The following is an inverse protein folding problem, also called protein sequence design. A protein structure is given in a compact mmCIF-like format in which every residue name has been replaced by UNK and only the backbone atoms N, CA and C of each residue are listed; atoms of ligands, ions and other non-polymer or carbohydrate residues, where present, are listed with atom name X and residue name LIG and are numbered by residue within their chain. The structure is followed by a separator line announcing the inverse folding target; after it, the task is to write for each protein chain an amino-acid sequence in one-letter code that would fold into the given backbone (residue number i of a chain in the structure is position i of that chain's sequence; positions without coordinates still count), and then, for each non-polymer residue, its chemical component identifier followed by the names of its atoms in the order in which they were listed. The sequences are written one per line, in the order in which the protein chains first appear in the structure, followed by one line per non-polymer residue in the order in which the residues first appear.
data_IF_739107184826
#
_entry.id   IF_739107184826
#
_cell.length_a   1.000
_cell.length_b   1.000
_cell.length_c   1.000
_cell.angle_alpha   90.00
_cell.angle_beta   90.00
_cell.angle_gamma   90.00
#
_symmetry.space_group_name_H-M   'P 1'
#
loop_
_entity.id
_entity.type
_entity.pdbx_description
1 polymer ?
#
# COMPACT_ATOMS: atom_id res chain seq x y z
N UNK A 1 -12.71 94.20 -12.46
CA UNK A 1 -11.87 95.23 -13.14
C UNK A 1 -10.46 94.73 -13.33
N UNK A 2 -9.45 94.63 -14.65
CA UNK A 2 -10.42 94.28 -15.79
C UNK A 2 -8.81 93.41 -16.59
N UNK A 3 -9.04 92.67 -17.63
CA UNK A 3 -8.79 92.10 -18.91
C UNK A 3 -7.65 92.95 -19.39
N UNK A 4 -6.26 92.30 -19.74
CA UNK A 4 -5.51 93.10 -21.02
C UNK A 4 -5.80 92.57 -22.15
N UNK A 5 -6.54 93.32 -22.84
CA UNK A 5 -6.59 92.57 -24.30
C UNK A 5 -5.22 92.79 -25.31
N UNK A 6 -4.87 91.72 -25.00
CA UNK A 6 -3.72 91.19 -25.81
C UNK A 6 -4.06 91.03 -27.07
N UNK A 7 -3.88 92.29 -28.38
CA UNK A 7 -4.45 92.26 -29.69
C UNK A 7 -4.01 90.90 -30.27
N UNK A 8 -5.07 90.18 -31.30
CA UNK A 8 -4.88 89.34 -31.77
C UNK A 8 -4.18 89.74 -33.35
N UNK A 9 -2.77 90.34 -33.77
CA UNK A 9 -2.23 90.80 -34.83
C UNK A 9 -0.44 90.68 -34.08
N UNK A 10 0.14 89.67 -33.57
CA UNK A 10 1.49 89.36 -33.51
C UNK A 10 1.65 88.26 -33.69
N UNK A 11 0.59 87.36 -33.74
CA UNK A 11 1.08 85.86 -33.65
C UNK A 11 0.96 85.37 -35.78
N UNK A 12 1.58 85.37 -36.21
CA UNK A 12 1.40 85.90 -37.86
C UNK A 12 2.92 85.95 -38.49
N UNK A 13 4.05 85.61 -38.08
CA UNK A 13 5.50 85.30 -38.36
C UNK A 13 6.45 84.70 -37.91
N UNK A 14 6.14 83.38 -37.63
CA UNK A 14 7.28 82.55 -37.21
C UNK A 14 6.60 81.49 -38.09
N UNK A 15 8.07 80.67 -38.62
CA UNK A 15 7.54 79.71 -39.08
C UNK A 15 6.86 78.47 -38.40
N UNK A 16 5.60 78.06 -38.19
CA UNK A 16 5.06 77.27 -37.64
C UNK A 16 5.11 75.59 -38.62
N UNK A 17 5.60 75.93 -39.72
CA UNK A 17 5.69 74.57 -40.51
C UNK A 17 6.79 74.14 -40.16
N UNK A 18 8.08 74.81 -40.13
CA UNK A 18 9.48 73.78 -39.97
C UNK A 18 9.36 73.42 -38.02
N UNK A 19 8.63 74.07 -37.63
CA UNK A 19 8.90 73.76 -35.98
C UNK A 19 7.76 72.37 -35.68
N UNK A 20 6.91 72.47 -36.83
CA UNK A 20 5.89 70.91 -36.75
C UNK A 20 6.78 70.11 -37.43
N UNK A 21 7.20 70.04 -38.32
CA UNK A 21 7.77 69.31 -39.27
C UNK A 21 9.34 68.57 -38.47
N UNK A 22 9.79 69.10 -37.95
CA UNK A 22 10.93 68.75 -36.95
C UNK A 22 10.64 68.12 -35.61
N UNK A 23 9.72 68.15 -35.21
CA UNK A 23 9.16 67.82 -34.01
C UNK A 23 8.44 66.03 -34.02
N UNK A 24 7.87 65.83 -35.63
CA UNK A 24 7.18 65.05 -36.02
C UNK A 24 8.57 63.77 -36.64
N UNK A 25 9.40 64.73 -37.34
CA UNK A 25 11.13 63.78 -37.43
C UNK A 25 11.45 63.16 -36.36
N UNK A 26 11.00 64.35 -35.19
CA UNK A 26 11.99 63.71 -33.94
C UNK A 26 11.69 62.83 -33.32
N UNK A 27 10.06 62.68 -33.74
CA UNK A 27 9.10 61.40 -32.90
C UNK A 27 9.21 60.30 -33.69
N UNK A 28 9.57 60.48 -35.38
CA UNK A 28 9.89 59.40 -36.11
C UNK A 28 10.91 58.66 -35.57
N UNK A 29 12.11 59.25 -35.26
CA UNK A 29 13.63 58.90 -35.20
C UNK A 29 13.55 58.02 -34.14
N UNK A 30 12.80 58.86 -32.70
CA UNK A 30 12.67 58.09 -31.44
C UNK A 30 11.85 57.02 -31.68
N UNK A 31 11.16 56.82 -32.34
CA UNK A 31 10.16 55.51 -32.26
C UNK A 31 11.05 54.10 -33.23
N UNK A 32 12.02 55.24 -34.39
CA UNK A 32 12.87 53.79 -34.78
C UNK A 32 13.93 53.35 -33.74
N UNK A 33 14.60 54.20 -32.96
CA UNK A 33 15.15 53.73 -31.97
C UNK A 33 14.49 52.68 -30.97
N UNK A 34 13.31 53.19 -30.33
CA UNK A 34 12.82 52.08 -29.45
C UNK A 34 12.35 50.79 -30.26
N UNK A 35 12.12 50.85 -31.25
CA UNK A 35 11.67 49.65 -32.26
C UNK A 35 13.09 48.94 -32.39
N UNK A 36 14.29 49.17 -32.80
CA UNK A 36 15.03 48.43 -32.80
C UNK A 36 15.93 48.26 -31.52
N UNK A 37 15.83 48.72 -30.23
CA UNK A 37 16.03 48.26 -28.91
C UNK A 37 15.11 47.06 -28.59
N UNK A 38 13.55 46.94 -28.94
CA UNK A 38 13.06 45.93 -28.92
C UNK A 38 13.13 45.04 -29.87
N UNK A 39 13.46 44.62 -30.53
CA UNK A 39 13.98 43.66 -31.67
C UNK A 39 15.13 42.90 -31.29
N UNK A 40 16.39 44.05 -30.25
CA UNK A 40 17.49 43.67 -30.20
C UNK A 40 17.34 42.26 -28.33
N UNK A 41 15.95 43.03 -27.67
CA UNK A 41 15.91 42.37 -26.72
C UNK A 41 15.12 41.43 -26.56
N UNK A 42 13.79 41.20 -27.99
CA UNK A 42 13.69 39.88 -28.27
C UNK A 42 14.99 38.74 -29.31
N UNK A 43 15.57 39.00 -29.64
CA UNK A 43 16.48 38.48 -30.15
C UNK A 43 17.38 38.11 -28.75
N UNK A 44 17.47 38.47 -27.74
CA UNK A 44 18.79 37.66 -27.06
C UNK A 44 17.61 36.73 -26.21
N UNK A 45 15.99 37.67 -26.30
CA UNK A 45 15.50 36.59 -25.69
C UNK A 45 15.15 34.97 -25.79
N UNK A 46 15.21 34.85 -27.34
CA UNK A 46 15.01 33.63 -28.33
C UNK A 46 16.60 33.03 -28.01
N UNK A 47 17.45 33.50 -28.13
CA UNK A 47 18.78 32.67 -27.71
C UNK A 47 18.45 32.25 -26.13
N UNK A 48 18.08 33.11 -25.44
CA UNK A 48 18.28 32.62 -24.06
C UNK A 48 17.40 31.70 -23.90
N UNK A 49 16.03 31.17 -24.89
CA UNK A 49 15.12 30.62 -24.54
C UNK A 49 15.65 29.21 -25.57
N UNK A 50 16.51 29.54 -26.11
CA UNK A 50 16.97 28.35 -27.31
C UNK A 50 17.87 27.60 -26.53
N UNK A 51 18.69 28.35 -26.22
CA UNK A 51 19.84 27.68 -25.05
C UNK A 51 19.48 26.91 -23.99
N UNK A 52 18.38 27.38 -22.72
CA UNK A 52 17.83 26.78 -21.90
C UNK A 52 16.86 25.69 -23.01
N UNK A 53 16.16 25.75 -23.76
CA UNK A 53 15.83 24.40 -24.32
C UNK A 53 16.43 23.26 -25.06
N UNK A 54 17.58 23.66 -25.28
CA UNK A 54 19.01 22.72 -25.62
C UNK A 54 19.53 22.10 -24.34
N UNK A 55 19.45 23.14 -23.81
CA UNK A 55 20.35 22.21 -22.01
C UNK A 55 19.29 21.16 -21.80
N UNK A 56 17.85 22.15 -21.38
CA UNK A 56 16.74 20.83 -21.22
C UNK A 56 16.73 19.91 -21.95
N UNK A 57 17.06 19.79 -23.60
CA UNK A 57 16.82 18.60 -24.43
C UNK A 57 17.92 17.53 -24.04
N UNK A 58 19.37 18.44 -24.05
CA UNK A 58 20.77 17.85 -23.54
C UNK A 58 20.57 16.72 -22.37
N UNK A 59 19.80 17.41 -21.67
CA UNK A 59 19.96 16.86 -19.72
C UNK A 59 18.99 15.59 -20.12
N UNK A 60 17.88 15.82 -20.90
CA UNK A 60 16.90 14.88 -20.72
C UNK A 60 17.12 13.68 -21.96
N UNK A 61 17.80 14.09 -23.03
CA UNK A 61 19.02 13.08 -24.05
C UNK A 61 20.31 12.74 -23.14
N UNK A 62 20.93 12.80 -22.47
CA UNK A 62 21.90 11.87 -21.47
C UNK A 62 21.02 11.19 -20.60
N UNK A 63 19.82 11.16 -19.67
CA UNK A 63 18.87 10.36 -19.39
C UNK A 63 18.42 9.34 -20.32
N UNK A 64 17.97 9.47 -21.22
CA UNK A 64 17.33 8.82 -22.50
C UNK A 64 18.57 8.49 -23.17
N UNK A 65 19.54 8.87 -23.94
CA UNK A 65 20.24 8.24 -25.06
C UNK A 65 20.65 6.91 -24.61
N UNK A 66 20.52 5.67 -23.86
CA UNK A 66 20.33 4.32 -24.12
C UNK A 66 18.97 3.67 -23.99
N UNK A 67 17.87 4.42 -23.61
CA UNK A 67 16.55 3.74 -23.76
C UNK A 67 15.93 4.45 -24.91
N UNK A 68 15.59 3.70 -25.74
CA UNK A 68 14.84 4.01 -26.98
C UNK A 68 13.74 4.14 -26.44
N UNK A 69 12.70 5.05 -27.05
CA UNK A 69 11.33 4.99 -26.95
C UNK A 69 10.41 3.37 -27.06
N UNK A 70 11.02 2.53 -27.23
CA UNK A 70 10.27 1.49 -27.69
C UNK A 70 10.80 0.87 -26.15
N UNK A 71 11.74 1.07 -25.40
CA UNK A 71 12.52 0.66 -24.09
C UNK A 71 11.69 1.00 -23.22
N UNK A 72 11.30 2.59 -23.22
CA UNK A 72 10.39 3.24 -21.87
C UNK A 72 8.92 2.38 -22.22
N UNK A 73 8.31 1.88 -23.08
CA UNK A 73 7.14 0.89 -22.66
C UNK A 73 7.28 -0.23 -22.86
N UNK A 74 8.57 -0.89 -23.44
CA UNK A 74 8.03 -2.29 -22.62
C UNK A 74 8.99 -2.35 -21.35
N UNK A 75 9.56 -1.66 -20.74
CA UNK A 75 9.93 -1.15 -19.05
C UNK A 75 8.91 -0.95 -18.63
N UNK A 76 7.36 0.25 -18.95
CA UNK A 76 6.40 0.08 -18.63
C UNK A 76 5.64 -1.50 -18.26
N UNK A 77 5.40 -2.00 -19.60
CA UNK A 77 4.57 -3.10 -20.25
C UNK A 77 5.38 -4.24 -18.88
N UNK A 78 7.04 -3.91 -19.15
CA UNK A 78 7.39 -5.56 -17.80
C UNK A 78 6.90 -4.66 -16.58
N UNK A 79 7.00 -3.71 -16.02
CA UNK A 79 6.27 -3.49 -14.58
C UNK A 79 5.13 -3.52 -14.30
N UNK A 80 4.23 -3.11 -15.44
CA UNK A 80 2.79 -3.52 -15.31
C UNK A 80 2.50 -5.18 -15.09
N UNK A 81 3.04 -5.95 -15.85
CA UNK A 81 3.00 -7.18 -15.42
C UNK A 81 3.98 -7.57 -14.34
N UNK A 82 4.82 -7.54 -13.98
CA UNK A 82 5.08 -7.78 -12.48
C UNK A 82 4.28 -7.61 -11.75
N UNK A 83 3.60 -6.42 -11.90
CA UNK A 83 2.09 -5.69 -10.84
C UNK A 83 1.48 -6.88 -10.68
N UNK A 84 1.26 -7.00 -11.77
CA UNK A 84 -0.33 -7.81 -12.24
C UNK A 84 0.32 -9.53 -11.40
N UNK A 85 1.57 -9.88 -11.83
CA UNK A 85 2.17 -11.12 -11.29
C UNK A 85 1.81 -11.26 -9.88
N UNK A 86 2.18 -9.95 -9.28
CA UNK A 86 2.55 -10.40 -7.46
C UNK A 86 0.94 -9.72 -7.35
N UNK A 87 0.03 -9.30 -7.67
CA UNK A 87 -1.48 -9.44 -7.07
C UNK A 87 -1.92 -10.72 -7.64
N UNK A 88 -1.63 -11.59 -8.30
CA UNK A 88 -1.91 -13.33 -8.44
C UNK A 88 -1.44 -13.41 -7.69
N UNK A 89 -0.26 -13.22 -7.11
CA UNK A 89 0.53 -14.44 -6.24
C UNK A 89 0.12 -14.34 -4.87
N UNK A 90 -0.28 -12.28 -4.54
CA UNK A 90 -0.77 -12.27 -3.26
C UNK A 90 -2.15 -13.20 -3.06
N UNK A 91 -3.06 -13.01 -4.04
CA UNK A 91 -4.69 -13.50 -4.39
C UNK A 91 -4.25 -14.80 -3.97
N UNK A 92 -3.13 -15.54 -4.58
CA UNK A 92 -2.89 -17.02 -4.34
C UNK A 92 -2.45 -17.70 -2.63
N UNK A 93 -1.62 -16.78 -2.73
CA UNK A 93 -1.35 -16.64 -1.22
C UNK A 93 -2.31 -16.82 -0.08
N UNK A 94 -3.43 -15.57 -0.06
CA UNK A 94 -4.35 -15.32 0.38
C UNK A 94 -4.92 -16.76 0.52
N UNK A 95 -5.45 -17.08 -0.99
CA UNK A 95 -6.37 -18.37 -0.67
C UNK A 95 -5.55 -19.24 -0.10
N UNK A 96 -4.72 -19.66 -0.27
CA UNK A 96 -3.65 -20.70 0.54
C UNK A 96 -3.86 -20.62 2.30
N UNK A 97 -3.57 -19.32 2.58
CA UNK A 97 -3.77 -18.94 4.20
C UNK A 97 -4.92 -19.49 4.63
N UNK A 98 -5.84 -18.91 3.79
CA UNK A 98 -7.56 -19.12 4.50
C UNK A 98 -7.56 -20.71 4.32
N UNK A 99 -7.30 -21.47 3.16
CA UNK A 99 -7.28 -23.05 3.53
C UNK A 99 -6.32 -23.64 4.46
N UNK A 100 -5.33 -23.21 4.82
CA UNK A 100 -4.35 -23.71 5.63
C UNK A 100 -5.36 -23.33 7.47
N UNK A 101 -5.88 -22.16 7.75
CA UNK A 101 -5.93 -21.88 8.79
C UNK A 101 -7.50 -22.52 9.05
N UNK A 102 -8.40 -22.85 7.45
CA UNK A 102 -9.64 -23.40 7.75
C UNK A 102 -9.06 -25.35 8.28
N UNK A 103 -7.76 -26.11 7.65
CA UNK A 103 -7.18 -27.13 8.19
C UNK A 103 -6.53 -27.06 9.35
N UNK A 104 -6.35 -26.29 9.90
CA UNK A 104 -5.34 -26.13 11.28
C UNK A 104 -6.80 -26.02 12.44
N UNK A 105 -8.00 -25.16 12.20
CA UNK A 105 -8.86 -25.43 13.39
C UNK A 105 -9.51 -26.96 13.38
N UNK A 106 -9.32 -27.93 12.64
CA UNK A 106 -9.04 -29.53 12.69
C UNK A 106 -8.20 -30.61 12.88
N UNK A 107 -7.07 -29.77 13.33
CA UNK A 107 -5.98 -30.44 13.85
C UNK A 107 -6.18 -30.44 15.49
N UNK A 108 -5.15 -31.33 15.97
CA UNK A 108 -5.36 -31.75 17.34
C UNK A 108 -4.17 -30.60 17.88
N UNK A 109 -4.60 -29.82 18.83
CA UNK A 109 -4.30 -28.44 19.71
C UNK A 109 -4.47 -28.87 21.43
N UNK A 110 -5.68 -29.27 21.24
CA UNK A 110 -5.54 -29.24 22.76
C UNK A 110 -6.06 -31.00 23.75
N UNK A 111 -5.22 -30.91 25.01
CA UNK A 111 -4.05 -32.31 24.85
C UNK A 111 -4.59 -31.98 26.63
N UNK A 112 -5.40 -33.24 27.19
CA UNK A 112 -5.48 -33.24 28.58
C UNK A 112 -5.01 -34.63 28.88
N UNK A 113 -3.86 -34.47 30.22
CA UNK A 113 -4.10 -35.67 31.17
C UNK A 113 -4.17 -36.02 32.25
N UNK A 114 -4.71 -36.80 32.82
CA UNK A 114 -5.11 -37.08 34.28
C UNK A 114 -4.84 -38.78 34.30
N UNK A 115 -4.31 -38.39 36.02
CA UNK A 115 -4.02 -40.03 36.20
C UNK A 115 -4.52 -40.28 37.44
N UNK A 116 -5.11 -41.37 37.77
CA UNK A 116 -6.21 -41.90 38.52
C UNK A 116 -6.17 -43.29 39.23
N UNK A 117 -7.00 -43.64 40.01
CA UNK A 117 -6.71 -44.82 40.50
C UNK A 117 -8.37 -45.50 40.54
N UNK A 118 -8.63 -46.59 40.00
CA UNK A 118 -10.13 -46.59 39.77
C UNK A 118 -10.00 -47.73 41.16
N UNK A 119 -8.91 -48.22 41.27
CA UNK A 119 -8.95 -49.87 42.27
C UNK A 119 -8.23 -49.35 43.55
N UNK A 120 -8.84 -48.94 44.68
CA UNK A 120 -7.74 -49.18 45.81
C UNK A 120 -7.01 -49.79 46.30
N UNK A 121 -7.27 -51.15 45.76
CA UNK A 121 -5.92 -52.27 46.01
C UNK A 121 -4.94 -52.25 44.83
N UNK A 122 -4.85 -51.32 44.07
CA UNK A 122 -3.30 -51.73 43.08
C UNK A 122 -2.55 -50.81 43.59
N UNK A 123 -2.61 -49.66 44.21
CA UNK A 123 -1.59 -49.22 44.93
C UNK A 123 -1.10 -47.82 43.44
N UNK A 124 -1.23 -46.41 43.86
CA UNK A 124 -0.53 -45.73 42.47
C UNK A 124 -1.87 -45.47 41.68
N UNK A 125 -1.84 -44.24 41.08
CA UNK A 125 -2.21 -43.80 40.13
C UNK A 125 -1.69 -44.15 38.48
N UNK A 126 -2.27 -45.48 38.46
CA UNK A 126 -1.62 -46.25 37.26
C UNK A 126 -2.35 -45.54 35.99
N UNK A 127 -3.68 -46.05 36.09
CA UNK A 127 -4.79 -45.26 35.36
C UNK A 127 -4.72 -43.91 34.62
N UNK A 128 -5.13 -43.75 33.80
CA UNK A 128 -4.90 -42.68 32.93
C UNK A 128 -6.52 -41.88 32.00
N UNK A 129 -6.76 -40.94 31.86
CA UNK A 129 -7.79 -40.51 30.60
C UNK A 129 -7.13 -39.59 30.12
N UNK A 130 -6.86 -39.98 28.94
CA UNK A 130 -6.23 -38.76 27.58
C UNK A 130 -7.27 -38.08 26.71
N UNK A 131 -7.40 -36.79 26.86
CA UNK A 131 -8.68 -36.16 25.80
C UNK A 131 -7.94 -35.45 24.94
N UNK A 132 -8.30 -35.75 23.84
CA UNK A 132 -7.56 -35.21 22.45
C UNK A 132 -8.76 -34.42 21.52
N UNK A 133 -8.17 -33.14 21.46
CA UNK A 133 -9.38 -32.24 20.89
C UNK A 133 -8.60 -31.46 19.83
N UNK A 134 -9.47 -31.22 18.89
CA UNK A 134 -9.41 -29.79 18.03
C UNK A 134 -9.35 -28.72 18.46
N UNK A 135 -9.98 -27.58 17.86
CA UNK A 135 -9.88 -25.74 17.97
C UNK A 135 -11.62 -26.39 18.64
N UNK A 136 -12.47 -26.93 17.60
CA UNK A 136 -14.19 -26.91 18.14
C UNK A 136 -14.41 -28.03 19.26
N UNK A 137 -13.05 -28.61 20.24
CA UNK A 137 -13.49 -29.10 21.25
C UNK A 137 -14.38 -30.32 20.61
N UNK A 138 -13.37 -31.14 19.45
CA UNK A 138 -13.99 -32.74 19.31
C UNK A 138 -12.89 -33.40 18.96
N UNK A 139 -12.88 -34.38 19.24
CA UNK A 139 -11.95 -35.23 19.06
C UNK A 139 -12.05 -36.86 19.60
N UNK A 140 -11.23 -37.03 20.65
CA UNK A 140 -11.70 -38.63 21.63
C UNK A 140 -11.03 -38.40 22.89
N UNK A 141 -11.30 -39.07 23.66
CA UNK A 141 -10.94 -39.51 24.98
C UNK A 141 -10.57 -40.94 25.10
N UNK A 142 -9.16 -41.47 25.64
CA UNK A 142 -8.79 -42.70 25.56
C UNK A 142 -8.69 -42.60 27.42
N UNK A 143 -9.43 -43.50 27.79
CA UNK A 143 -9.12 -44.38 29.46
C UNK A 143 -8.51 -45.51 29.32
N UNK A 144 -7.54 -45.48 30.05
CA UNK A 144 -6.95 -46.60 30.46
C UNK A 144 -6.59 -47.04 31.80
N UNK A 145 -7.79 -47.73 32.13
CA UNK A 145 -8.06 -48.73 33.85
C UNK A 145 -7.18 -50.07 33.59
N UNK A 146 -6.22 -49.83 34.79
CA UNK A 146 -5.18 -50.39 34.92
C UNK A 146 -6.04 -51.55 36.23
N UNK A 147 -6.12 -52.75 36.24
CA UNK A 147 -6.14 -53.88 37.35
C UNK A 147 -5.49 -54.67 37.94
N UNK A 148 -5.49 -55.28 38.46
CA UNK A 148 -4.04 -56.11 39.14
C UNK A 148 -3.67 -57.33 37.69
N UNK A 149 -5.50 -57.77 37.00
CA UNK A 149 -4.87 -59.35 36.01
C UNK A 149 -4.65 -58.26 34.59
N UNK A 150 -4.99 -56.95 34.08
CA UNK A 150 -5.19 -56.48 33.05
C UNK A 150 -5.45 -55.18 33.08
N UNK A 151 -4.99 -54.29 31.80
CA UNK A 151 -5.58 -53.28 31.60
C UNK A 151 -6.31 -53.49 29.98
N UNK A 152 -6.94 -52.17 30.67
CA UNK A 152 -8.36 -51.77 29.85
C UNK A 152 -8.36 -50.52 28.96
N UNK A 153 -8.71 -50.81 27.87
CA UNK A 153 -8.74 -49.30 27.23
C UNK A 153 -9.64 -49.26 26.70
N UNK A 154 -10.40 -47.77 26.74
CA UNK A 154 -11.19 -47.47 26.42
C UNK A 154 -11.28 -46.25 25.17
N UNK A 155 -12.14 -46.11 24.00
CA UNK A 155 -12.00 -45.00 23.29
C UNK A 155 -13.14 -44.43 23.24
N UNK A 156 -13.41 -42.93 23.71
CA UNK A 156 -14.81 -42.38 23.41
C UNK A 156 -14.77 -41.52 21.97
N UNK A 157 -15.63 -40.95 21.69
CA UNK A 157 -15.35 -39.48 20.56
C UNK A 157 -16.01 -39.17 21.75
N UNK A 158 -15.52 -37.64 21.35
CA UNK A 158 -15.82 -36.34 21.99
C UNK A 158 -16.18 -34.98 20.61
N UNK A 159 -17.50 -34.65 20.88
CA UNK A 159 -17.72 -33.91 19.83
C UNK A 159 -18.38 -32.25 20.72
N UNK A 160 -17.96 -31.47 20.31
CA UNK A 160 -17.62 -30.26 21.17
C UNK A 160 -18.01 -30.08 22.79
N UNK A 161 -16.81 -31.00 23.33
CA UNK A 161 -16.49 -31.01 24.68
C UNK A 161 -17.67 -31.90 25.42
N UNK A 162 -19.01 -32.34 24.25
CA UNK A 162 -20.10 -33.18 25.05
C UNK A 162 -19.78 -34.83 24.35
N UNK A 163 -20.30 -35.44 24.86
CA UNK A 163 -20.86 -36.99 24.61
C UNK A 163 -22.07 -36.85 23.56
N UNK A 164 -21.61 -38.01 22.57
CA UNK A 164 -23.09 -38.10 21.80
C UNK A 164 -23.81 -39.32 21.97
N UNK A 165 -23.19 -40.44 22.40
CA UNK A 165 -23.78 -41.60 22.39
C UNK A 165 -23.63 -42.22 23.87
N UNK A 166 -22.73 -41.70 24.95
CA UNK A 166 -22.21 -42.78 25.96
C UNK A 166 -21.78 -41.79 26.83
N UNK A 167 -22.40 -41.87 28.33
CA UNK A 167 -21.41 -41.06 29.43
C UNK A 167 -20.06 -41.19 29.69
N UNK A 168 -19.21 -39.95 29.71
CA UNK A 168 -18.14 -40.07 30.36
C UNK A 168 -18.26 -39.98 31.77
N UNK A 169 -16.91 -41.10 32.12
CA UNK A 169 -16.72 -41.14 33.94
C UNK A 169 -16.47 -39.37 34.20
N UNK A 170 -16.00 -39.59 35.61
CA UNK A 170 -15.74 -37.81 36.13
C UNK A 170 -14.28 -38.15 35.56
N UNK A 171 -13.46 -38.64 35.90
CA UNK A 171 -11.84 -38.65 35.25
C UNK A 171 -12.46 -38.34 33.46
N UNK A 172 -12.84 -38.74 32.75
CA UNK A 172 -13.06 -38.65 31.41
C UNK A 172 -13.69 -36.72 31.49
N UNK A 173 -14.40 -36.64 32.08
CA UNK A 173 -15.03 -35.30 31.80
C UNK A 173 -14.03 -34.38 32.43
N UNK A 174 -12.89 -34.58 33.69
CA UNK A 174 -11.96 -33.90 34.09
C UNK A 174 -10.92 -33.69 32.97
N UNK A 175 -10.15 -34.96 32.19
CA UNK A 175 -9.06 -35.08 30.95
C UNK A 175 -9.86 -33.70 30.34
N UNK A 176 -11.27 -33.64 29.58
CA UNK A 176 -11.51 -32.93 29.24
C UNK A 176 -11.25 -31.70 29.07
N UNK A 177 -12.04 -31.48 30.63
CA UNK A 177 -11.97 -29.94 30.63
C UNK A 177 -10.12 -29.31 31.13
N UNK A 178 -9.45 -30.25 31.69
CA UNK A 178 -8.52 -30.03 31.51
C UNK A 178 -7.76 -29.65 30.13
N UNK A 179 -7.69 -30.39 28.83
CA UNK A 179 -7.69 -30.53 27.57
C UNK A 179 -7.76 -28.75 26.87
N UNK A 180 -9.07 -28.52 27.61
CA UNK A 180 -9.94 -27.46 26.78
C UNK A 180 -9.01 -25.99 27.45
N UNK A 181 -9.00 -26.21 28.93
CA UNK A 181 -7.55 -25.06 29.42
C UNK A 181 -6.24 -24.80 28.68
N UNK A 182 -6.06 -25.80 27.78
CA UNK A 182 -4.85 -25.39 27.00
C UNK A 182 -5.12 -24.41 25.75
N UNK A 183 -4.58 -23.61 25.72
CA UNK A 183 -4.45 -22.40 24.97
C UNK A 183 -3.60 -22.23 23.66
#
# INVERSE_FOLDING_TARGET
MPFPKIGLRSLLTLPAGEFTINWILKMLFDFGQFTGIALVILIIWMIGLSVLFYRLLAHYQKLTAGITKKDLKSILEALLDNTQREVKRVDGLVADLAKANKDALNHVQKVGLIRFNPFAETGGNQSFCLAVLDDHDSGFVISSLHGREATRFYAKPVRHGKATNYDFSSEEKQAIKNAKKVK
#
